data_IF_797843756207
#
_entry.id   IF_797843756207
#
_cell.length_a   1.000
_cell.length_b   1.000
_cell.length_c   1.000
_cell.angle_alpha   90.00
_cell.angle_beta   90.00
_cell.angle_gamma   90.00
#
_symmetry.space_group_name_H-M   'P 1'
#
loop_
_entity.id
_entity.type
_entity.pdbx_description
1 polymer ?
#
# COMPACT_ATOMS: atom_id res chain seq x y z
N UNK A 1 23.22 11.98 8.39
CA UNK A 1 24.81 10.46 8.44
C UNK A 1 23.80 9.63 8.79
N UNK A 2 24.02 8.87 7.70
CA UNK A 2 23.21 7.30 7.50
C UNK A 2 23.95 6.61 8.39
N UNK A 3 23.68 5.99 9.74
CA UNK A 3 24.65 5.47 10.70
C UNK A 3 24.73 3.79 10.33
N UNK A 4 25.86 3.58 9.51
CA UNK A 4 26.18 1.82 9.44
C UNK A 4 25.38 1.01 10.67
N UNK A 5 24.66 -0.03 10.36
CA UNK A 5 24.09 -1.28 11.24
C UNK A 5 24.77 -2.38 10.75
N UNK A 6 25.59 -3.18 11.57
CA UNK A 6 26.38 -4.07 11.23
C UNK A 6 25.36 -5.06 12.08
N UNK A 7 25.17 -6.40 10.70
CA UNK A 7 24.34 -7.19 11.51
C UNK A 7 25.36 -8.58 11.30
N UNK A 8 25.12 -9.36 12.24
CA UNK A 8 25.59 -10.86 12.65
C UNK A 8 24.44 -11.70 11.98
N UNK A 9 25.10 -12.42 11.35
CA UNK A 9 24.35 -13.98 11.46
C UNK A 9 24.49 -14.82 11.99
N UNK A 10 24.18 -15.41 13.07
CA UNK A 10 24.91 -16.69 13.65
C UNK A 10 25.08 -18.21 12.90
N UNK A 11 26.07 -18.81 13.64
CA UNK A 11 26.47 -19.64 12.66
C UNK A 11 25.46 -20.86 12.70
N UNK A 12 25.47 -21.24 12.02
CA UNK A 12 24.49 -22.53 11.52
C UNK A 12 23.06 -21.59 10.52
N UNK A 13 22.98 -20.56 11.14
CA UNK A 13 21.86 -20.12 10.61
C UNK A 13 22.19 -18.80 8.70
N UNK A 14 21.73 -19.91 8.18
CA UNK A 14 21.40 -19.02 6.50
C UNK A 14 21.06 -17.58 6.13
N UNK A 15 20.53 -16.64 6.76
CA UNK A 15 19.80 -15.47 6.68
C UNK A 15 19.19 -15.14 8.37
N UNK A 16 19.27 -13.99 8.59
CA UNK A 16 18.34 -13.14 9.47
C UNK A 16 16.88 -12.43 9.10
N UNK A 17 16.27 -12.41 9.71
CA UNK A 17 14.51 -11.74 9.11
C UNK A 17 14.67 -10.72 10.31
N UNK A 18 14.64 -10.17 9.59
CA UNK A 18 14.19 -8.29 10.27
C UNK A 18 12.80 -7.68 10.09
N UNK A 19 11.90 -7.13 11.26
CA UNK A 19 10.56 -6.79 10.96
C UNK A 19 11.10 -5.23 11.66
N UNK A 20 10.34 -4.37 10.40
CA UNK A 20 10.15 -3.03 11.22
C UNK A 20 9.32 -2.57 11.03
N UNK A 21 8.71 -1.78 12.26
CA UNK A 21 7.21 -1.59 12.92
C UNK A 21 7.34 0.16 12.42
N UNK A 22 6.43 0.61 11.74
CA UNK A 22 6.43 2.01 11.45
C UNK A 22 4.64 2.42 11.99
N UNK A 23 4.69 2.98 12.89
CA UNK A 23 3.49 3.21 13.24
C UNK A 23 3.05 5.14 12.60
N UNK A 24 1.68 4.88 12.32
CA UNK A 24 1.24 5.99 11.08
C UNK A 24 0.08 6.32 12.19
N UNK A 25 0.33 7.96 12.00
CA UNK A 25 -0.81 9.08 12.81
C UNK A 25 -0.52 10.13 11.92
N UNK A 26 -1.97 10.47 11.86
CA UNK A 26 -2.31 12.14 10.78
C UNK A 26 -3.53 11.83 10.48
N UNK A 27 -3.97 13.40 10.30
CA UNK A 27 -5.26 13.80 10.17
C UNK A 27 -6.05 12.75 9.01
N UNK A 28 -7.41 12.54 9.36
CA UNK A 28 -8.25 11.68 8.33
C UNK A 28 -8.56 12.83 7.22
N UNK A 29 -8.02 12.57 5.70
CA UNK A 29 -8.85 13.55 4.82
C UNK A 29 -9.96 13.51 4.53
N UNK A 30 -10.53 12.69 5.30
CA UNK A 30 -12.21 13.01 5.13
C UNK A 30 -13.03 13.45 6.48
N UNK A 31 -12.38 13.85 7.23
CA UNK A 31 -12.45 14.22 8.90
C UNK A 31 -13.34 15.52 8.48
N UNK A 32 -14.13 15.59 8.93
CA UNK A 32 -14.53 16.86 9.30
C UNK A 32 -15.41 17.79 8.48
N UNK A 33 -15.75 17.13 7.30
CA UNK A 33 -16.70 17.40 5.85
C UNK A 33 -18.35 16.32 6.36
N UNK A 34 -19.20 16.53 6.71
CA UNK A 34 -20.78 16.13 6.80
C UNK A 34 -21.18 15.38 5.79
N UNK A 35 -20.88 15.36 4.20
CA UNK A 35 -20.73 14.39 3.20
C UNK A 35 -19.85 12.76 3.38
N UNK A 36 -18.60 13.01 4.25
CA UNK A 36 -18.06 11.87 4.56
C UNK A 36 -18.67 10.69 5.84
N UNK A 37 -19.75 11.53 6.73
CA UNK A 37 -20.21 10.97 7.99
C UNK A 37 -20.01 9.20 7.99
N UNK A 38 -20.60 8.73 6.91
CA UNK A 38 -20.65 7.73 6.34
C UNK A 38 -19.22 6.92 6.12
N UNK A 39 -18.12 7.62 5.75
CA UNK A 39 -16.78 6.74 4.62
C UNK A 39 -15.86 7.29 5.47
N UNK A 40 -16.18 7.81 6.28
CA UNK A 40 -14.73 8.56 7.47
C UNK A 40 -14.54 6.95 8.91
N UNK A 41 -13.72 6.66 9.18
CA UNK A 41 -13.40 6.41 10.51
C UNK A 41 -13.23 7.14 11.67
N UNK A 42 -12.92 8.06 11.51
CA UNK A 42 -12.55 9.19 12.59
C UNK A 42 -11.95 10.03 12.48
N UNK A 43 -11.47 11.07 12.82
CA UNK A 43 -10.66 12.53 12.79
C UNK A 43 -9.26 12.19 12.61
N UNK A 44 -8.79 10.96 12.91
CA UNK A 44 -7.03 10.58 12.77
C UNK A 44 -7.33 9.02 12.09
N UNK A 45 -6.36 9.48 10.82
CA UNK A 45 -5.87 7.90 10.49
C UNK A 45 -4.74 7.17 11.53
N UNK A 46 -5.39 6.15 11.74
CA UNK A 46 -3.95 5.53 12.92
C UNK A 46 -3.72 4.13 12.68
N UNK A 47 -2.90 3.57 11.85
CA UNK A 47 -2.48 2.29 11.58
C UNK A 47 -0.88 2.54 11.82
N UNK A 48 -0.64 0.74 11.71
CA UNK A 48 1.13 0.74 11.72
C UNK A 48 1.67 -0.70 10.47
N UNK A 49 2.57 -0.07 9.88
CA UNK A 49 3.08 -0.68 9.18
C UNK A 49 4.15 -2.11 9.26
N UNK A 50 4.72 -3.13 8.80
CA UNK A 50 5.33 -3.53 8.86
C UNK A 50 5.69 -4.11 7.83
N UNK A 51 7.23 -3.99 8.18
CA UNK A 51 8.19 -4.66 6.81
C UNK A 51 9.43 -5.79 7.37
N UNK A 52 8.89 -7.01 6.66
CA UNK A 52 9.29 -8.14 7.09
C UNK A 52 10.69 -7.86 5.77
N UNK A 53 11.84 -8.19 6.36
CA UNK A 53 13.17 -8.07 5.20
C UNK A 53 13.80 -9.70 6.23
N UNK A 54 14.70 -9.77 4.68
CA UNK A 54 15.92 -11.09 5.49
C UNK A 54 17.10 -10.71 5.04
N UNK A 55 17.95 -11.11 5.63
CA UNK A 55 19.82 -10.44 5.13
C UNK A 55 20.26 -11.57 5.31
N UNK A 56 20.57 -12.09 4.36
CA UNK A 56 21.71 -13.27 3.97
C UNK A 56 23.42 -13.26 3.92
N UNK A 57 23.58 -14.52 3.69
CA UNK A 57 25.27 -14.45 3.31
C UNK A 57 25.23 -15.06 2.17
N UNK A 58 25.94 -14.29 0.93
CA UNK A 58 26.42 -14.13 -0.36
C UNK A 58 26.55 -15.44 -0.78
N UNK A 59 25.24 -16.05 -2.08
CA UNK A 59 25.27 -16.91 -2.55
C UNK A 59 24.28 -18.40 -1.66
N UNK A 60 23.45 -17.78 -0.83
CA UNK A 60 21.99 -17.98 -0.53
C UNK A 60 20.94 -17.66 -0.58
N UNK A 61 20.21 -19.41 -1.97
CA UNK A 61 19.42 -18.89 -2.56
C UNK A 61 17.75 -18.95 -1.75
N UNK A 62 17.73 -19.91 -1.03
CA UNK A 62 16.59 -20.07 -1.04
C UNK A 62 15.97 -18.94 0.40
N UNK A 63 16.42 -17.96 0.15
CA UNK A 63 15.37 -16.73 1.00
C UNK A 63 14.02 -16.52 1.21
N UNK A 64 13.36 -16.63 2.28
CA UNK A 64 11.52 -16.43 1.99
C UNK A 64 11.54 -14.67 1.56
N UNK A 65 10.83 -14.71 0.85
CA UNK A 65 10.16 -13.80 0.30
C UNK A 65 9.91 -12.16 1.14
N UNK A 66 10.54 -10.96 0.91
CA UNK A 66 9.92 -10.14 2.09
C UNK A 66 8.58 -9.68 1.96
N UNK A 67 8.05 -9.22 2.94
CA UNK A 67 6.62 -9.27 3.52
C UNK A 67 6.14 -7.63 3.91
N UNK A 68 5.09 -7.38 3.79
CA UNK A 68 4.17 -6.01 3.93
C UNK A 68 3.04 -6.13 4.06
N UNK A 69 3.03 -5.70 5.71
CA UNK A 69 1.68 -5.83 6.04
C UNK A 69 1.36 -4.29 6.45
N UNK A 70 -0.19 -4.40 6.91
CA UNK A 70 -0.31 -2.41 7.48
C UNK A 70 -2.27 -3.15 8.12
N UNK A 71 -1.59 -2.99 9.50
CA UNK A 71 -3.24 -2.84 10.10
C UNK A 71 -3.36 -1.26 10.32
N UNK A 72 -5.10 -1.20 9.90
CA UNK A 72 -5.40 0.33 9.68
C UNK A 72 -7.02 -0.20 10.10
N UNK A 73 -7.48 1.48 9.98
CA UNK A 73 -9.27 1.37 9.97
C UNK A 73 -9.87 0.40 8.73
N UNK A 74 -10.84 0.42 9.11
CA UNK A 74 -11.83 0.25 7.58
C UNK A 74 -11.83 1.39 6.68
N UNK A 75 -11.91 0.37 5.70
CA UNK A 75 -11.51 1.90 4.46
C UNK A 75 -12.60 2.05 3.82
N UNK A 76 -12.45 3.79 3.32
CA UNK A 76 -14.11 4.39 3.26
C UNK A 76 -14.91 3.62 2.40
N UNK A 77 -15.18 3.16 1.26
CA UNK A 77 -15.62 1.88 -0.02
C UNK A 77 -16.86 1.13 1.45
N UNK A 78 -16.10 1.29 2.47
CA UNK A 78 -16.84 0.07 3.38
C UNK A 78 -17.84 0.51 3.91
N UNK A 79 -18.36 1.87 3.91
CA UNK A 79 -19.35 2.61 4.22
C UNK A 79 -19.96 2.11 5.96
N UNK A 80 -18.95 2.06 6.75
CA UNK A 80 -19.16 1.44 8.46
C UNK A 80 -19.36 2.68 9.01
N UNK A 81 -19.47 3.95 9.24
CA UNK A 81 -19.76 4.97 9.76
C UNK A 81 -18.64 5.64 10.86
N UNK A 82 -18.79 6.60 11.26
CA UNK A 82 -17.64 7.12 11.76
C UNK A 82 -17.75 6.38 13.33
N UNK A 83 -16.46 6.47 13.48
CA UNK A 83 -16.04 6.01 14.85
C UNK A 83 -16.34 4.50 14.96
N UNK A 84 -16.54 3.63 13.61
CA UNK A 84 -16.57 2.14 14.28
C UNK A 84 -15.85 1.24 14.60
N UNK A 85 -15.41 0.54 15.47
CA UNK A 85 -14.22 -0.02 15.66
C UNK A 85 -13.85 -0.95 14.77
N UNK A 86 -14.27 -1.38 13.73
CA UNK A 86 -13.96 -2.49 12.63
C UNK A 86 -12.23 -2.08 12.14
N UNK A 87 -10.81 -3.00 12.41
CA UNK A 87 -10.01 -2.83 11.56
C UNK A 87 -9.89 -3.67 10.60
N UNK A 88 -8.75 -3.25 10.07
CA UNK A 88 -8.22 -4.10 9.07
C UNK A 88 -7.21 -4.59 8.85
N UNK A 89 -6.43 -5.77 8.46
CA UNK A 89 -5.35 -6.05 7.94
C UNK A 89 -4.68 -6.42 7.10
N UNK A 90 -4.01 -6.06 5.98
CA UNK A 90 -3.53 -6.23 4.73
C UNK A 90 -2.23 -6.59 5.38
N UNK A 91 -1.81 -7.94 4.24
CA UNK A 91 -1.04 -8.57 4.24
C UNK A 91 -0.36 -9.11 2.77
N UNK A 92 0.88 -8.81 2.19
CA UNK A 92 1.47 -9.02 1.24
C UNK A 92 2.61 -9.66 1.28
N UNK A 93 2.97 -10.45 0.77
CA UNK A 93 4.31 -11.12 -0.41
C UNK A 93 5.06 -10.09 -1.44
N UNK A 94 6.44 -9.63 -1.28
CA UNK A 94 6.80 -8.44 -2.54
C UNK A 94 7.68 -10.12 -2.75
N UNK A 95 8.02 -9.81 -4.06
CA UNK A 95 8.31 -10.12 -5.52
C UNK A 95 8.52 -9.37 -6.14
N UNK A 96 10.14 -9.23 -7.09
CA UNK A 96 10.72 -8.40 -7.97
C UNK A 96 10.32 -9.23 -9.36
N UNK A 97 9.49 -8.21 -10.14
CA UNK A 97 10.30 -9.28 -11.52
C UNK A 97 10.79 -8.35 -12.41
N UNK A 98 11.67 -8.77 -13.64
CA UNK A 98 12.34 -8.37 -14.38
C UNK A 98 11.19 -7.24 -15.93
N UNK A 99 10.46 -7.78 -16.24
CA UNK A 99 9.32 -7.34 -16.69
C UNK A 99 8.23 -7.31 -16.12
N UNK A 100 7.29 -6.12 -17.02
CA UNK A 100 5.81 -5.39 -16.53
C UNK A 100 5.29 -7.08 -16.80
N UNK A 101 5.43 -7.46 -17.93
CA UNK A 101 4.21 -8.26 -18.45
C UNK A 101 4.66 -9.95 -17.49
N UNK A 102 5.61 -9.91 -16.66
CA UNK A 102 5.55 -11.03 -15.83
C UNK A 102 4.87 -11.01 -13.99
N UNK A 103 4.33 -9.54 -14.48
CA UNK A 103 3.09 -9.80 -13.62
C UNK A 103 1.80 -10.29 -13.35
N UNK A 104 1.09 -10.60 -12.75
CA UNK A 104 -0.27 -11.42 -12.66
C UNK A 104 -0.94 -10.77 -13.89
N UNK A 105 -1.69 -11.65 -15.03
CA UNK A 105 -2.22 -10.99 -16.17
C UNK A 105 -3.33 -10.10 -16.16
N UNK A 106 -4.01 -10.71 -15.11
CA UNK A 106 -5.21 -9.54 -14.63
C UNK A 106 -4.62 -8.08 -14.02
N UNK A 107 -3.57 -7.79 -13.77
CA UNK A 107 -3.09 -6.87 -13.40
C UNK A 107 -2.60 -5.94 -14.79
N UNK A 108 -1.90 -6.72 -15.61
CA UNK A 108 -1.61 -6.31 -16.89
C UNK A 108 -2.37 -5.66 -17.89
N UNK A 109 -3.64 -6.81 -17.71
CA UNK A 109 -4.81 -6.27 -18.56
C UNK A 109 -5.59 -4.80 -18.46
N UNK A 110 -5.24 -4.91 -16.77
CA UNK A 110 -6.02 -3.99 -15.86
C UNK A 110 -5.27 -2.62 -16.36
N UNK A 111 -4.14 -3.01 -15.81
CA UNK A 111 -2.85 -1.47 -16.22
C UNK A 111 -3.64 -0.70 -18.11
N UNK A 112 -3.08 -1.87 -19.22
CA UNK A 112 -3.31 -1.24 -20.29
C UNK A 112 -4.99 -0.63 -20.65
N UNK A 113 -5.67 -1.54 -20.15
CA UNK A 113 -7.15 -1.22 -20.94
C UNK A 113 -8.08 -0.03 -19.49
N UNK A 114 -6.98 0.35 -18.36
CA UNK A 114 -7.34 1.43 -17.57
C UNK A 114 -6.26 2.91 -17.55
N UNK A 115 -5.51 1.88 -17.23
CA UNK A 115 -3.98 3.29 -16.87
C UNK A 115 -3.22 3.05 -17.50
N UNK A 116 -2.99 3.09 -18.90
CA UNK A 116 -1.77 2.88 -19.54
C UNK A 116 -0.59 4.02 -18.71
N UNK A 117 -1.11 4.59 -18.41
CA UNK A 117 -0.06 5.42 -17.95
C UNK A 117 0.94 5.22 -16.85
N UNK A 118 0.76 3.86 -16.25
CA UNK A 118 1.24 3.27 -15.27
C UNK A 118 2.32 2.01 -15.92
N UNK A 119 2.05 1.88 -17.09
CA UNK A 119 2.66 0.69 -18.07
C UNK A 119 4.18 0.94 -18.02
N UNK A 120 4.28 2.15 -17.99
CA UNK A 120 6.28 2.58 -18.08
C UNK A 120 6.25 4.01 -16.69
N UNK A 121 7.47 3.17 -15.80
CA UNK A 121 7.77 4.11 -15.03
C UNK A 121 8.07 5.55 -16.01
N UNK A 122 7.33 6.96 -14.87
CA UNK A 122 7.84 8.32 -15.61
C UNK A 122 9.50 9.00 -15.54
N UNK A 123 9.94 9.61 -16.20
CA UNK A 123 11.10 10.14 -16.47
C UNK A 123 11.34 10.93 -15.28
N UNK A 124 10.68 11.37 -14.64
CA UNK A 124 10.55 12.80 -13.72
C UNK A 124 8.97 12.78 -13.37
N UNK A 125 8.63 13.25 -11.85
CA UNK A 125 7.77 13.19 -11.28
C UNK A 125 7.56 13.91 -10.56
N UNK A 126 6.50 15.18 -10.15
CA UNK A 126 6.73 16.13 -8.85
C UNK A 126 5.01 16.09 -8.70
N UNK A 127 4.27 15.02 -8.97
CA UNK A 127 2.99 14.61 -8.62
C UNK A 127 3.08 14.52 -7.15
N UNK A 128 1.72 14.68 -6.53
CA UNK A 128 1.68 14.79 -4.99
C UNK A 128 1.08 13.42 -4.76
N UNK A 129 2.21 12.78 -3.49
CA UNK A 129 1.50 10.92 -3.18
C UNK A 129 0.05 11.34 -3.36
N UNK A 130 -0.71 10.00 -3.82
CA UNK A 130 -1.69 9.73 -3.95
C UNK A 130 -2.04 8.56 -2.70
N UNK A 131 -2.99 8.94 -1.71
CA UNK A 131 -3.34 7.52 -1.15
C UNK A 131 -4.83 7.07 -1.19
N UNK A 132 -5.59 5.33 -0.75
CA UNK A 132 -6.20 5.43 -1.45
C UNK A 132 -7.63 6.24 -0.74
N UNK A 133 -7.26 6.72 0.21
CA UNK A 133 -8.38 8.05 1.11
C UNK A 133 -8.53 8.90 -0.01
N UNK A 134 -7.33 9.47 -0.84
CA UNK A 134 -7.63 10.91 -1.17
C UNK A 134 -7.68 10.61 -2.99
N UNK A 135 -7.75 9.60 -2.63
CA UNK A 135 -8.40 8.61 -4.35
C UNK A 135 -9.79 8.30 -4.69
N UNK A 136 -10.15 8.29 -3.19
CA UNK A 136 -11.82 7.89 -2.92
C UNK A 136 -12.18 9.41 -2.87
N UNK A 137 -11.70 10.23 -2.16
CA UNK A 137 -11.96 11.64 -2.09
C UNK A 137 -12.28 11.79 -3.23
N UNK A 138 -11.25 12.11 -4.14
CA UNK A 138 -11.07 12.92 -5.33
C UNK A 138 -12.37 12.26 -6.49
N UNK A 139 -12.33 11.04 -6.29
CA UNK A 139 -13.67 9.93 -7.05
C UNK A 139 -14.60 9.57 -6.01
N UNK A 140 -15.23 10.59 -5.86
CA UNK A 140 -16.51 10.39 -4.12
C UNK A 140 -17.77 9.97 -5.71
N UNK A 141 -17.87 11.58 -6.26
CA UNK A 141 -19.26 11.70 -7.01
C UNK A 141 -19.18 9.85 -8.11
N UNK A 142 -17.92 9.56 -8.56
CA UNK A 142 -18.07 8.52 -9.25
C UNK A 142 -18.34 7.18 -8.47
N UNK A 143 -18.21 7.53 -7.10
CA UNK A 143 -18.08 5.58 -6.71
C UNK A 143 -19.61 6.21 -6.02
N UNK A 144 -20.61 7.49 -5.99
CA UNK A 144 -21.69 7.23 -5.51
C UNK A 144 -22.70 7.21 -6.83
N UNK A 145 -21.96 7.29 -8.35
CA UNK A 145 -23.24 6.99 -9.08
C UNK A 145 -22.71 5.05 -9.35
N UNK A 146 -22.35 4.38 -8.73
CA UNK A 146 -21.46 3.36 -9.18
C UNK A 146 -20.86 3.15 -10.24
N UNK A 147 -20.10 3.72 -10.61
CA UNK A 147 -18.87 3.74 -11.88
C UNK A 147 -18.32 2.74 -11.43
N UNK A 148 -17.40 1.68 -12.15
CA UNK A 148 -16.45 1.13 -12.00
C UNK A 148 -15.17 1.44 -11.80
N UNK A 149 -14.35 1.04 -10.72
CA UNK A 149 -12.97 1.61 -10.45
C UNK A 149 -12.20 0.44 -10.98
N UNK A 150 -10.66 1.03 -11.14
CA UNK A 150 -10.08 2.11 -10.92
C UNK A 150 -10.93 2.90 -12.29
N UNK A 151 -11.09 4.48 -11.89
CA UNK A 151 -11.37 5.40 -12.80
C UNK A 151 -10.20 5.40 -14.08
N UNK A 152 -10.53 5.50 -15.50
CA UNK A 152 -9.67 5.48 -16.54
C UNK A 152 -8.95 7.02 -16.35
N UNK A 153 -7.46 6.81 -17.18
CA UNK A 153 -6.42 7.68 -16.81
C UNK A 153 -5.53 7.23 -17.88
N UNK A 154 -6.32 7.71 -18.95
CA UNK A 154 -5.42 8.03 -20.16
C UNK A 154 -4.26 9.05 -20.35
N UNK A 155 -3.85 9.11 -20.98
CA UNK A 155 -2.58 10.30 -21.59
C UNK A 155 -3.13 11.54 -23.15
#
# INVERSE_FOLDING_TARGET
AVKEKKFIIPAGQAYLTSVLEIPLEYPHPLAGNPQYLDYCPGEKFQGVEYFTSHISRPGVADIPPAKWARDCPWMPWMKLGYGHPARLRFETTISRVELFEQLHPKLVNLVREKLPIYEFAPSESDEPNMTSTLYFKKHFDSYLRGDVFPIEETC
#
